data_IF_663172497730
#
_entry.id   IF_663172497730
#
_cell.length_a   1.000
_cell.length_b   1.000
_cell.length_c   1.000
_cell.angle_alpha   90.00
_cell.angle_beta   90.00
_cell.angle_gamma   90.00
#
_symmetry.space_group_name_H-M   'P 1'
#
loop_
_entity.id
_entity.type
_entity.pdbx_description
1 polymer ?
#
# COMPACT_ATOMS: atom_id res chain seq x y z
N UNK A 1 -5.42 8.60 -17.89
CA UNK A 1 -5.42 8.38 -16.20
C UNK A 1 -4.29 9.18 -15.45
N UNK A 2 -4.27 10.12 -14.65
CA UNK A 2 -3.51 11.28 -13.95
C UNK A 2 -3.41 10.39 -12.77
N UNK A 3 -2.01 9.95 -12.62
CA UNK A 3 -1.69 9.30 -11.04
C UNK A 3 -0.75 10.14 -10.19
N UNK A 4 -1.44 10.45 -8.91
CA UNK A 4 -0.13 11.32 -7.96
C UNK A 4 0.63 10.08 -7.05
N UNK A 5 2.07 10.20 -7.33
CA UNK A 5 2.12 9.68 -6.12
C UNK A 5 3.28 10.34 -5.06
N UNK A 6 2.65 9.90 -3.76
CA UNK A 6 2.71 10.67 -2.75
C UNK A 6 3.78 10.02 -1.70
N UNK A 7 5.16 10.50 -1.86
CA UNK A 7 6.45 10.37 -0.93
C UNK A 7 6.11 11.00 0.07
N UNK A 8 5.90 10.08 1.19
CA UNK A 8 5.38 10.65 2.30
C UNK A 8 6.73 10.16 3.55
N UNK A 9 6.82 11.17 4.86
CA UNK A 9 7.67 10.47 6.18
C UNK A 9 6.73 10.73 6.93
N UNK A 10 5.67 9.68 7.25
CA UNK A 10 5.17 9.03 8.40
C UNK A 10 5.70 9.43 9.75
N UNK A 11 4.86 10.22 11.14
CA UNK A 11 5.17 10.10 11.91
C UNK A 11 4.86 8.91 12.53
N UNK A 12 5.75 8.13 13.37
CA UNK A 12 5.63 6.71 13.99
C UNK A 12 4.27 6.97 15.14
N UNK A 13 3.17 5.98 15.05
CA UNK A 13 2.42 6.07 15.44
C UNK A 13 1.30 7.18 16.28
N UNK A 14 1.87 8.25 15.36
CA UNK A 14 0.65 9.51 15.31
C UNK A 14 -0.16 9.57 14.09
N UNK A 15 -0.94 8.50 14.40
CA UNK A 15 -2.29 8.43 13.24
C UNK A 15 -2.92 9.86 12.71
N UNK A 16 -3.27 10.80 13.84
CA UNK A 16 -3.77 11.74 13.34
C UNK A 16 -2.99 13.45 12.70
N UNK A 17 -1.91 12.89 13.00
CA UNK A 17 -0.89 13.78 12.10
C UNK A 17 -0.81 13.27 10.65
N UNK A 18 -0.45 11.98 10.85
CA UNK A 18 -0.59 11.18 9.52
C UNK A 18 -1.28 11.93 8.68
N UNK A 19 -2.65 11.21 9.03
CA UNK A 19 -3.98 11.82 8.59
C UNK A 19 -4.19 13.30 7.79
N UNK A 20 -4.01 13.93 8.33
CA UNK A 20 -3.76 15.31 8.37
C UNK A 20 -3.17 16.00 6.66
N UNK A 21 -1.90 14.99 7.04
CA UNK A 21 -1.17 14.99 6.21
C UNK A 21 -1.08 14.30 5.02
N UNK A 22 -2.20 13.42 4.72
CA UNK A 22 -2.59 12.45 3.87
C UNK A 22 -3.85 13.48 3.05
N UNK A 23 -4.62 13.96 3.85
CA UNK A 23 -5.77 15.02 3.58
C UNK A 23 -5.46 15.77 2.76
N UNK A 24 -3.98 16.11 3.08
CA UNK A 24 -3.43 17.66 2.45
C UNK A 24 -3.16 17.58 1.21
N UNK A 25 -2.56 16.25 1.14
CA UNK A 25 -1.72 15.78 -0.03
C UNK A 25 -2.92 15.06 -1.22
N UNK A 26 -3.92 14.76 -0.62
CA UNK A 26 -5.40 14.14 -1.16
C UNK A 26 -5.86 15.37 -2.44
N UNK A 27 -5.94 16.56 -1.35
CA UNK A 27 -6.48 17.89 -1.61
C UNK A 27 -5.68 18.30 -2.93
N UNK A 28 -4.43 18.33 -2.39
CA UNK A 28 -3.24 18.54 -3.39
C UNK A 28 -3.79 18.39 -5.04
N UNK A 29 -3.66 16.98 -5.01
CA UNK A 29 -3.23 16.04 -6.41
C UNK A 29 -5.06 16.20 -6.89
N UNK A 30 -6.16 16.74 -6.63
CA UNK A 30 -7.30 16.77 -6.62
C UNK A 30 -7.22 18.10 -7.39
N UNK A 31 -6.48 19.14 -6.86
CA UNK A 31 -6.41 20.67 -7.23
C UNK A 31 -5.89 20.10 -8.83
N UNK A 32 -4.73 19.63 -8.89
CA UNK A 32 -4.10 18.94 -9.71
C UNK A 32 -4.65 18.15 -10.91
N UNK A 33 -6.18 17.69 -10.68
CA UNK A 33 -6.19 16.73 -11.63
C UNK A 33 -6.13 15.40 -11.62
N UNK A 34 -5.65 15.04 -10.66
CA UNK A 34 -4.98 13.47 -10.53
C UNK A 34 -6.85 12.93 -10.58
N UNK A 35 -6.36 11.22 -10.82
CA UNK A 35 -7.40 10.46 -10.82
C UNK A 35 -7.05 9.70 -9.48
N UNK A 36 -5.90 9.50 -9.65
CA UNK A 36 -6.02 8.44 -8.47
C UNK A 36 -4.15 8.42 -7.51
N UNK A 37 -4.72 9.04 -6.07
CA UNK A 37 -3.13 8.90 -5.29
C UNK A 37 -2.74 7.98 -4.52
N UNK A 38 -1.72 7.55 -4.98
CA UNK A 38 -1.13 6.38 -3.88
C UNK A 38 0.27 6.48 -2.85
N UNK A 39 -0.17 5.95 -1.46
CA UNK A 39 0.49 6.27 -0.75
C UNK A 39 1.14 5.42 -0.35
N UNK A 40 2.46 5.42 0.31
CA UNK A 40 3.25 3.88 0.50
C UNK A 40 2.70 3.53 1.79
N UNK A 41 3.33 2.05 2.10
CA UNK A 41 3.21 1.23 2.89
C UNK A 41 3.09 1.38 4.22
N UNK A 42 2.35 1.33 5.30
CA UNK A 42 1.69 1.75 6.48
C UNK A 42 1.65 3.26 6.75
N UNK A 43 2.10 3.93 5.80
CA UNK A 43 1.68 5.35 5.40
C UNK A 43 1.01 6.00 6.70
N UNK A 44 -0.03 5.51 6.93
CA UNK A 44 -0.97 6.24 8.34
C UNK A 44 -0.39 5.67 9.24
N UNK A 45 0.03 5.40 9.81
CA UNK A 45 0.49 4.42 10.89
C UNK A 45 2.33 4.78 11.20
N UNK A 46 2.66 4.78 9.73
CA UNK A 46 4.35 4.20 10.94
C UNK A 46 4.64 2.84 10.50
N UNK A 47 6.06 2.42 9.35
CA UNK A 47 6.60 1.11 9.15
C UNK A 47 6.81 0.75 10.48
N UNK A 48 7.95 1.34 11.48
CA UNK A 48 8.31 0.83 12.45
C UNK A 48 7.28 0.45 13.92
N UNK A 49 6.71 0.01 14.27
CA UNK A 49 5.66 0.43 15.08
C UNK A 49 5.37 -0.82 16.10
N UNK A 50 6.45 -1.89 15.93
CA UNK A 50 6.46 -3.02 16.72
C UNK A 50 5.41 -3.14 18.17
N UNK A 51 5.66 -3.00 19.36
CA UNK A 51 4.73 -2.80 20.22
C UNK A 51 3.38 -1.83 19.88
N UNK A 52 3.66 -0.92 19.44
CA UNK A 52 2.81 0.28 19.22
C UNK A 52 1.80 0.06 18.32
N UNK A 53 1.70 -1.21 17.47
CA UNK A 53 0.60 -2.02 16.93
C UNK A 53 -0.78 -1.85 17.15
N UNK A 54 -1.17 -2.41 18.59
CA UNK A 54 -2.04 -2.61 19.18
C UNK A 54 -3.00 -1.26 19.24
N UNK A 55 -2.31 -0.20 19.40
CA UNK A 55 -2.46 0.98 19.97
C UNK A 55 -3.00 2.26 18.63
N UNK A 56 -2.56 1.65 17.27
CA UNK A 56 -2.30 2.24 16.71
C UNK A 56 -3.25 2.18 15.43
N UNK A 57 -3.29 0.75 15.46
CA UNK A 57 -4.36 -0.17 14.50
C UNK A 57 -5.36 0.44 14.27
N UNK A 58 -5.73 0.18 13.06
CA UNK A 58 -7.58 0.91 12.65
C UNK A 58 -8.23 -0.28 12.56
N UNK A 59 -9.39 -0.21 12.33
CA UNK A 59 -10.80 -0.87 12.08
C UNK A 59 -11.93 -0.32 11.14
N UNK A 60 -11.11 -0.01 9.75
CA UNK A 60 -12.02 0.43 8.41
C UNK A 60 -13.13 0.85 8.60
N UNK A 61 -14.02 0.20 9.46
CA UNK A 61 -15.31 0.11 9.71
C UNK A 61 -16.11 1.18 9.91
N UNK A 62 -15.13 1.10 11.42
CA UNK A 62 -15.54 1.58 12.76
C UNK A 62 -14.73 3.35 13.04
N UNK A 63 -13.48 3.44 12.69
CA UNK A 63 -12.91 4.25 12.72
C UNK A 63 -12.98 5.68 12.07
N UNK A 64 -13.66 6.70 13.01
CA UNK A 64 -13.62 7.62 12.44
C UNK A 64 -12.80 8.74 11.55
N UNK A 65 -11.37 8.18 12.11
CA UNK A 65 -9.88 8.67 11.05
C UNK A 65 -9.92 8.40 10.09
N UNK A 66 -10.83 6.60 9.78
CA UNK A 66 -11.08 6.58 8.59
C UNK A 66 -12.03 6.81 7.63
N UNK A 67 -12.64 7.06 8.05
CA UNK A 67 -14.16 7.41 7.53
C UNK A 67 -13.76 9.23 6.48
N UNK A 68 -12.82 10.04 7.32
CA UNK A 68 -12.23 11.27 6.57
C UNK A 68 -11.34 11.13 5.84
N UNK A 69 -11.04 9.44 5.28
CA UNK A 69 -10.18 9.38 4.33
C UNK A 69 -11.44 8.91 3.47
N UNK A 70 -12.41 7.93 3.50
CA UNK A 70 -13.68 7.86 2.95
C UNK A 70 -14.47 9.46 2.21
N UNK A 71 -14.26 10.09 3.09
CA UNK A 71 -15.20 11.56 2.88
C UNK A 71 -14.21 11.85 1.56
N UNK A 72 -13.12 11.81 1.56
CA UNK A 72 -12.11 12.49 0.60
C UNK A 72 -11.87 11.89 -0.92
N UNK A 73 -12.41 10.64 -0.98
CA UNK A 73 -12.21 9.67 -1.79
C UNK A 73 -13.31 9.59 -2.62
N UNK A 74 -14.22 11.08 -2.73
CA UNK A 74 -15.79 11.30 -3.73
C UNK A 74 -15.22 11.81 -4.93
N UNK A 75 -14.02 12.01 -4.87
CA UNK A 75 -13.36 12.72 -6.43
C UNK A 75 -12.04 12.32 -7.33
N UNK A 76 -11.71 11.58 -6.18
CA UNK A 76 -10.40 11.08 -6.18
C UNK A 76 -10.21 10.06 -5.55
N UNK A 77 -9.65 8.93 -6.50
CA UNK A 77 -9.34 7.32 -5.33
C UNK A 77 -8.07 7.69 -4.92
N UNK A 78 -8.16 6.89 -3.90
CA UNK A 78 -6.99 6.84 -3.09
C UNK A 78 -6.69 5.16 -2.85
N UNK A 79 -5.15 5.17 -2.47
CA UNK A 79 -4.53 3.67 -1.92
C UNK A 79 -3.57 4.46 -1.14
N UNK A 80 -3.74 3.48 -0.04
CA UNK A 80 -3.38 3.82 1.45
C UNK A 80 -2.83 2.59 2.40
N UNK A 81 -1.59 2.69 2.89
CA UNK A 81 -1.17 1.98 3.79
C UNK A 81 -2.18 1.95 5.08
N UNK A 82 -1.91 1.12 5.85
CA UNK A 82 -2.04 1.07 7.62
C UNK A 82 -2.25 0.06 8.14
N UNK A 83 -1.87 0.04 9.55
CA UNK A 83 -2.13 -1.29 10.50
C UNK A 83 -3.75 -1.45 10.71
N UNK A 84 -3.91 -2.67 10.37
CA UNK A 84 -5.76 -2.89 10.04
C UNK A 84 -5.54 -3.71 11.60
N UNK A 85 -6.61 -3.47 11.88
CA UNK A 85 -7.58 -4.45 13.15
C UNK A 85 -8.69 -5.01 12.50
N UNK A 86 -9.02 -6.17 11.96
CA UNK A 86 -9.92 -6.79 11.28
C UNK A 86 -10.87 -6.51 12.61
N UNK A 87 -12.33 -6.57 12.29
CA UNK A 87 -13.27 -6.42 13.17
C UNK A 87 -14.11 -7.80 13.58
N UNK A 88 -14.18 -8.54 12.59
CA UNK A 88 -14.11 -9.96 12.92
C UNK A 88 -13.48 -10.48 13.90
N UNK A 89 -12.20 -10.46 14.02
CA UNK A 89 -11.22 -10.83 14.93
C UNK A 89 -10.45 -10.07 15.81
N UNK A 90 -11.00 -9.42 16.46
CA UNK A 90 -10.05 -8.21 17.51
C UNK A 90 -8.86 -8.99 18.03
N UNK A 91 -7.81 -8.17 18.09
CA UNK A 91 -6.84 -8.09 18.97
C UNK A 91 -5.75 -9.28 17.46
N UNK A 92 -6.21 -9.10 16.16
CA UNK A 92 -5.17 -9.33 15.24
C UNK A 92 -5.17 -8.64 14.10
N UNK A 93 -4.07 -8.27 14.13
CA UNK A 93 -3.42 -7.20 13.40
C UNK A 93 -2.51 -7.44 11.79
N UNK A 94 -2.95 -6.65 11.17
CA UNK A 94 -2.32 -6.66 9.46
C UNK A 94 -2.02 -5.71 9.00
N UNK A 95 -0.82 -5.85 8.37
CA UNK A 95 -0.31 -4.77 7.51
C UNK A 95 -1.20 -5.09 6.08
N UNK A 96 -1.83 -3.76 5.95
CA UNK A 96 -2.77 -3.84 4.91
C UNK A 96 -2.84 -2.43 4.03
N UNK A 97 -3.47 -2.77 2.99
CA UNK A 97 -3.16 -1.68 1.61
C UNK A 97 -5.11 -1.74 1.33
N UNK A 98 -6.05 -0.87 1.59
CA UNK A 98 -6.91 -0.44 1.13
C UNK A 98 -6.81 0.79 -0.32
N UNK A 99 -7.69 0.26 -1.15
CA UNK A 99 -8.32 1.45 -2.23
C UNK A 99 -10.06 1.77 -2.12
N UNK A 100 -9.85 2.68 -1.96
CA UNK A 100 -11.13 3.92 -1.88
C UNK A 100 -11.54 4.74 -3.17
N UNK A 101 -12.91 4.79 -3.32
CA UNK A 101 -13.43 4.89 -4.19
C UNK A 101 -14.74 5.34 -4.04
N UNK A 102 -15.15 6.87 -4.84
CA UNK A 102 -16.47 7.21 -4.89
C UNK A 102 -17.15 7.08 -3.10
N UNK A 103 -16.16 7.18 -1.73
CA UNK A 103 -16.57 7.42 -0.33
C UNK A 103 -16.71 5.78 -0.17
N UNK A 104 -16.05 4.98 -0.58
CA UNK A 104 -16.22 3.19 -0.37
C UNK A 104 -15.16 2.98 -0.31
N UNK A 105 -15.05 1.92 0.35
CA UNK A 105 -13.77 1.04 0.77
C UNK A 105 -14.13 0.16 -0.82
N UNK A 106 -13.27 -0.01 -1.80
CA UNK A 106 -13.80 -0.61 -3.21
C UNK A 106 -13.04 -2.42 -2.37
N UNK A 107 -11.59 -2.30 -2.18
CA UNK A 107 -10.52 -3.10 -1.82
C UNK A 107 -9.99 -3.17 -0.37
N UNK A 108 -9.47 -3.78 0.38
CA UNK A 108 -8.63 -4.14 1.22
C UNK A 108 -7.36 -5.46 0.54
N UNK A 109 -6.05 -5.27 0.53
CA UNK A 109 -5.20 -6.24 0.39
C UNK A 109 -4.65 -6.57 1.88
N UNK A 110 -3.98 -7.61 2.64
CA UNK A 110 -3.83 -8.11 3.46
C UNK A 110 -2.23 -8.35 2.88
N UNK A 111 -1.27 -8.00 3.31
CA UNK A 111 0.27 -8.84 3.29
C UNK A 111 0.13 -9.87 3.39
N UNK A 112 0.57 -10.76 2.12
CA UNK A 112 0.48 -12.13 2.26
C UNK A 112 1.62 -12.43 2.97
N UNK A 113 2.85 -12.19 2.21
CA UNK A 113 4.53 -12.46 2.33
C UNK A 113 5.21 -11.29 3.57
N UNK A 114 5.14 -11.64 4.62
CA UNK A 114 5.91 -10.72 5.93
C UNK A 114 7.00 -11.10 6.16
N UNK A 115 8.10 -10.37 5.73
CA UNK A 115 9.65 -10.02 5.98
C UNK A 115 9.75 -10.50 7.70
N UNK A 116 10.59 -11.50 7.48
CA UNK A 116 11.08 -11.37 9.31
C UNK A 116 12.65 -11.74 8.92
N UNK A 117 13.71 -11.52 8.17
CA UNK A 117 15.03 -11.14 8.06
C UNK A 117 15.46 -10.03 7.91
N UNK A 118 16.91 -9.97 8.38
CA UNK A 118 17.56 -8.52 8.16
C UNK A 118 16.89 -7.33 9.46
N UNK A 119 16.69 -6.25 9.17
CA UNK A 119 15.79 -5.28 10.12
C UNK A 119 14.32 -5.67 9.60
N UNK A 120 13.89 -6.60 9.38
CA UNK A 120 12.48 -6.73 9.04
C UNK A 120 12.20 -7.58 10.58
N UNK A 121 10.44 -7.57 11.02
CA UNK A 121 10.27 -8.42 12.06
C UNK A 121 9.04 -8.39 12.29
N UNK A 122 8.07 -8.60 10.89
CA UNK A 122 6.69 -7.93 10.61
C UNK A 122 5.65 -9.08 11.19
N UNK A 123 6.61 -10.83 10.81
CA UNK A 123 5.57 -11.44 11.68
C UNK A 123 5.64 -11.92 13.19
N UNK A 124 6.24 -10.70 13.64
CA UNK A 124 5.83 -10.85 15.29
C UNK A 124 4.96 -9.63 15.67
N UNK A 125 4.05 -8.44 15.08
CA UNK A 125 3.35 -7.95 15.25
C UNK A 125 2.23 -8.36 14.02
N UNK A 126 2.31 -8.73 12.91
CA UNK A 126 0.91 -8.57 12.04
C UNK A 126 0.87 -10.46 11.64
N UNK A 127 -0.32 -10.52 11.58
CA UNK A 127 -1.01 -11.64 10.91
C UNK A 127 -1.13 -11.78 9.14
N UNK A 128 -0.39 -13.05 8.64
CA UNK A 128 -0.31 -13.34 7.18
C UNK A 128 -1.52 -12.95 6.45
N UNK A 129 -1.65 -12.28 5.33
CA UNK A 129 -3.17 -12.11 4.45
C UNK A 129 -2.71 -13.56 3.98
N UNK A 130 -3.99 -13.97 3.33
CA UNK A 130 -4.11 -15.20 2.66
C UNK A 130 -4.71 -15.56 1.42
N UNK A 131 -4.80 -14.30 0.28
CA UNK A 131 -4.94 -14.26 -0.93
C UNK A 131 -4.80 -13.32 -1.47
N UNK A 132 -4.82 -13.23 -3.06
CA UNK A 132 -4.57 -12.54 -3.95
C UNK A 132 -5.83 -12.16 -4.84
N UNK A 133 -6.69 -10.92 -4.55
CA UNK A 133 -7.95 -10.58 -5.18
C UNK A 133 -7.59 -9.61 -6.39
N UNK A 134 -8.17 -9.68 -7.51
CA UNK A 134 -8.33 -8.49 -8.42
C UNK A 134 -9.69 -7.85 -8.21
N UNK A 135 -9.73 -6.72 -7.82
CA UNK A 135 -10.72 -6.24 -7.99
C UNK A 135 -11.21 -5.25 -8.66
N UNK A 136 -12.86 -4.65 -8.87
CA UNK A 136 -12.87 -3.61 -10.01
C UNK A 136 -13.02 -2.32 -9.84
N UNK A 137 -11.69 -1.72 -10.58
CA UNK A 137 -11.25 -0.34 -9.81
C UNK A 137 -12.20 0.85 -11.21
N UNK A 138 -12.21 2.20 -11.32
CA UNK A 138 -13.04 2.86 -12.22
C UNK A 138 -11.69 2.96 -13.25
N UNK A 139 -10.38 2.27 -13.30
CA UNK A 139 -9.43 1.86 -14.45
C UNK A 139 -9.54 0.59 -14.91
N UNK A 140 -10.81 -0.48 -14.37
CA UNK A 140 -10.24 -1.32 -14.95
C UNK A 140 -9.54 -2.41 -13.43
N UNK A 141 -10.36 -3.99 -14.03
CA UNK A 141 -9.67 -4.48 -12.90
C UNK A 141 -8.41 -4.61 -12.49
N UNK A 142 -8.13 -4.06 -10.91
CA UNK A 142 -6.24 -4.03 -10.64
C UNK A 142 -6.44 -4.90 -9.49
N UNK A 143 -5.13 -5.16 -9.06
CA UNK A 143 -4.78 -5.51 -7.78
C UNK A 143 -3.89 -4.60 -7.44
N UNK A 144 -4.09 -5.22 -5.90
CA UNK A 144 -3.06 -4.38 -4.90
C UNK A 144 -1.98 -5.32 -4.15
N UNK A 145 -0.92 -4.75 -3.79
CA UNK A 145 0.06 -5.84 -3.74
C UNK A 145 1.10 -4.78 -2.25
N UNK A 146 1.77 -4.89 -1.52
CA UNK A 146 2.49 -4.79 -0.39
C UNK A 146 3.89 -5.10 -0.19
N UNK A 147 4.57 -4.41 -0.81
CA UNK A 147 6.05 -4.64 -1.08
C UNK A 147 6.59 -5.67 -1.02
N UNK A 148 7.04 -6.78 -0.17
CA UNK A 148 7.57 -8.57 -0.51
C UNK A 148 6.67 -9.22 -1.30
N UNK A 149 5.63 -8.32 -1.00
CA UNK A 149 4.54 -9.64 -2.12
C UNK A 149 4.59 -9.20 -3.77
N UNK A 150 5.27 -8.63 -4.04
CA UNK A 150 5.57 -7.88 -5.46
C UNK A 150 7.05 -8.91 -5.83
N UNK A 151 7.76 -8.77 -4.90
CA UNK A 151 8.69 -10.04 -5.05
C UNK A 151 8.43 -11.58 -5.17
N UNK A 152 7.42 -12.08 -5.01
CA UNK A 152 7.20 -12.88 -5.56
C UNK A 152 6.45 -13.20 -6.13
N UNK A 153 6.93 -14.05 -7.82
CA UNK A 153 6.09 -13.81 -8.90
C UNK A 153 4.73 -14.74 -9.00
N UNK A 154 4.42 -15.65 -8.19
CA UNK A 154 3.20 -15.92 -8.18
C UNK A 154 2.03 -15.11 -6.77
N UNK A 155 2.64 -13.82 -6.55
CA UNK A 155 1.83 -13.26 -6.08
C UNK A 155 0.87 -12.15 -7.37
N UNK A 156 1.91 -12.07 -8.34
CA UNK A 156 1.61 -11.32 -9.69
C UNK A 156 0.45 -11.89 -10.56
N UNK A 157 1.36 -13.25 -10.71
CA UNK A 157 0.50 -14.37 -11.31
C UNK A 157 -0.93 -14.43 -11.19
N UNK A 158 -0.96 -14.84 -9.55
CA UNK A 158 -2.74 -14.80 -9.45
C UNK A 158 -3.59 -13.54 -9.77
N UNK A 159 -3.22 -12.37 -9.42
CA UNK A 159 -4.20 -11.64 -9.91
C UNK A 159 -4.04 -10.99 -11.29
N UNK A 160 -3.24 -11.37 -12.07
CA UNK A 160 -3.36 -11.83 -13.76
C UNK A 160 -4.49 -12.83 -13.94
N UNK A 161 -4.30 -14.24 -13.48
CA UNK A 161 -5.18 -15.24 -13.55
C UNK A 161 -6.86 -14.53 -13.20
N UNK A 162 -6.85 -13.78 -12.38
CA UNK A 162 -7.81 -12.73 -12.00
C UNK A 162 -8.16 -11.85 -12.57
N UNK A 163 -7.39 -11.44 -13.77
CA UNK A 163 -7.66 -10.57 -15.04
C UNK A 163 -7.28 -9.32 -14.50
N UNK A 164 -6.47 -8.75 -12.95
CA UNK A 164 -6.25 -7.58 -13.22
C UNK A 164 -5.10 -7.19 -14.23
N UNK A 165 -5.66 -5.84 -14.73
CA UNK A 165 -5.35 -5.51 -15.49
C UNK A 165 -3.86 -3.93 -15.38
N UNK A 166 -4.17 -3.63 -13.96
CA UNK A 166 -3.55 -2.72 -13.40
C UNK A 166 -2.91 -3.13 -11.54
N UNK A 167 -1.98 -3.15 -11.99
CA UNK A 167 -0.79 -3.66 -10.59
C UNK A 167 -0.56 -2.68 -10.15
N UNK A 168 -0.88 -2.08 -8.94
CA UNK A 168 -0.22 -1.30 -7.79
C UNK A 168 0.30 -1.76 -6.61
N UNK A 169 1.77 -1.75 -6.55
CA UNK A 169 2.33 -2.44 -5.56
C UNK A 169 2.63 -1.05 -4.44
N UNK A 170 2.61 -0.87 -2.99
CA UNK A 170 3.13 -0.04 -2.22
C UNK A 170 4.21 -0.12 -1.21
N UNK A 171 5.28 0.50 -1.15
CA UNK A 171 6.31 -0.40 -0.28
C UNK A 171 7.18 0.77 0.38
N UNK A 172 7.50 0.10 1.52
CA UNK A 172 8.41 1.10 2.56
C UNK A 172 9.85 0.32 2.03
N UNK A 173 10.63 0.16 1.31
CA UNK A 173 11.25 -0.86 0.96
C UNK A 173 12.43 0.19 1.41
N UNK A 174 13.67 0.27 2.07
CA UNK A 174 14.81 0.43 2.48
C UNK A 174 15.92 1.31 1.25
N UNK A 175 16.31 1.94 0.68
CA UNK A 175 17.51 1.88 0.24
C UNK A 175 18.67 1.60 0.34
N UNK A 176 18.92 0.34 -0.27
CA UNK A 176 20.45 -0.32 0.07
C UNK A 176 21.39 -0.07 -1.27
N UNK A 177 22.54 -0.36 -1.10
CA UNK A 177 23.90 -0.91 -1.88
C UNK A 177 23.61 0.97 -2.63
N UNK A 178 24.68 1.41 -2.09
CA UNK A 178 25.50 2.40 -2.13
C UNK A 178 26.53 2.50 -3.34
N UNK A 179 26.64 2.78 -4.68
CA UNK A 179 27.52 2.35 -5.70
C UNK A 179 28.86 4.11 -5.29
N UNK A 180 29.74 3.52 -5.44
CA UNK A 180 31.00 4.56 -4.99
C UNK A 180 31.44 5.78 -6.49
N UNK A 181 29.93 6.08 -7.32
CA UNK A 181 29.93 6.58 -8.29
C UNK A 181 28.69 7.55 -7.64
N UNK A 182 28.89 8.63 -7.51
CA UNK A 182 28.07 9.97 -7.64
C UNK A 182 26.88 10.21 -8.52
N UNK A 183 26.03 9.76 -7.79
CA UNK A 183 24.74 9.85 -8.81
C UNK A 183 23.80 8.72 -9.40
N UNK A 184 24.50 7.35 -9.12
CA UNK A 184 23.62 6.10 -9.43
C UNK A 184 22.30 6.30 -8.02
N UNK A 185 21.16 5.41 -8.79
CA UNK A 185 20.32 4.85 -7.75
C UNK A 185 20.89 3.85 -7.01
N UNK A 186 19.81 3.87 -6.03
CA UNK A 186 20.52 2.26 -4.88
C UNK A 186 19.98 1.37 -5.43
N UNK A 187 20.87 0.10 -5.13
CA UNK A 187 20.50 -1.16 -6.24
C UNK A 187 19.11 -1.64 -5.56
N UNK A 188 18.95 -1.40 -4.83
CA UNK A 188 17.27 -1.88 -4.18
C UNK A 188 16.61 -0.99 -5.59
N UNK A 189 16.55 0.19 -6.26
CA UNK A 189 15.82 0.57 -6.91
C UNK A 189 15.71 -0.01 -8.18
N UNK A 190 17.15 -0.03 -8.83
CA UNK A 190 17.29 -0.67 -9.94
C UNK A 190 16.28 -2.22 -9.98
N UNK A 191 16.34 -3.11 -8.44
CA UNK A 191 16.23 -4.17 -8.89
C UNK A 191 14.31 -3.79 -8.68
N UNK A 192 13.92 -3.08 -8.30
CA UNK A 192 12.18 -2.80 -8.13
C UNK A 192 11.65 -2.40 -9.83
N UNK A 193 12.61 -1.62 -10.28
CA UNK A 193 12.48 -1.66 -12.00
C UNK A 193 12.17 -3.21 -12.73
N UNK A 194 13.30 -3.25 -12.52
CA UNK A 194 13.56 -5.13 -13.16
C UNK A 194 12.26 -5.83 -12.83
N UNK A 195 12.00 -5.77 -11.76
CA UNK A 195 11.00 -6.58 -11.11
C UNK A 195 10.09 -6.14 -12.01
N UNK A 196 9.25 -4.56 -12.27
CA UNK A 196 7.91 -3.90 -12.87
C UNK A 196 8.38 -3.86 -14.18
N UNK A 197 9.31 -4.34 -14.84
CA UNK A 197 9.65 -4.59 -16.33
C UNK A 197 9.04 -6.00 -16.61
N UNK A 198 9.74 -7.00 -15.96
CA UNK A 198 9.73 -8.05 -16.26
C UNK A 198 8.13 -8.58 -15.89
N UNK A 199 7.33 -8.24 -14.85
CA UNK A 199 5.80 -8.69 -14.26
C UNK A 199 5.11 -8.31 -15.61
N UNK A 200 5.39 -6.56 -15.72
CA UNK A 200 4.32 -6.24 -17.42
C UNK A 200 4.68 -6.93 -18.56
N UNK A 201 5.96 -7.48 -18.45
CA UNK A 201 5.85 -7.92 -19.95
C UNK A 201 5.42 -9.81 -19.74
N UNK A 202 5.35 -10.21 -18.78
CA UNK A 202 4.93 -11.81 -18.59
C UNK A 202 3.28 -11.29 -18.38
N UNK A 203 3.00 -10.41 -18.44
CA UNK A 203 1.34 -9.84 -17.98
C UNK A 203 0.72 -9.61 -19.16
N UNK A 204 1.66 -8.99 -19.81
CA UNK A 204 0.92 -8.17 -21.35
C UNK A 204 1.14 -9.67 -22.57
N UNK A 205 1.55 -10.61 -22.48
CA UNK A 205 1.62 -11.73 -23.23
C UNK A 205 0.84 -12.63 -23.05
N UNK A 206 -0.21 -12.74 -22.07
CA UNK A 206 -1.03 -13.50 -21.66
C UNK A 206 -2.58 -13.39 -22.54
#
# INVERSE_FOLDING_TARGET
>A
MKIAIAQTSSVLGNVRKNLNRHLELIRQASEQKADLIIFPELSLTGYSLKDLVPEVALNPVNSSLFQELLEASGNIDIVIGFAEEKASNPGIFYNSAAYLSGRKIVHIHRKVFLPTSGMFEERRFFAEGREFRSFKSRFGPAGLLICRDFLHYCSTYCLFAEGAQLLIDISAAPGRGVSDQKNEAFETSRMWELMGEAMSFFSSSA
#
